data_IF_346257956920
#
_entry.id   IF_346257956920
#
_cell.length_a   1.000
_cell.length_b   1.000
_cell.length_c   1.000
_cell.angle_alpha   90.00
_cell.angle_beta   90.00
_cell.angle_gamma   90.00
#
_symmetry.space_group_name_H-M   'P 1'
#
loop_
_entity.id
_entity.type
_entity.pdbx_description
1 polymer ?
#
# COMPACT_ATOMS: atom_id res chain seq x y z
N UNK A 1 17.67 22.11 -24.86
CA UNK A 1 16.48 21.45 -23.67
C UNK A 1 17.47 20.82 -22.69
N UNK A 2 18.27 21.53 -21.33
CA UNK A 2 18.22 20.69 -20.56
C UNK A 2 17.70 19.84 -19.48
N UNK A 3 17.18 18.51 -20.04
CA UNK A 3 16.75 18.03 -19.15
C UNK A 3 17.22 18.07 -17.48
N UNK A 4 15.69 18.57 -16.46
CA UNK A 4 16.21 18.67 -15.24
C UNK A 4 16.62 17.41 -14.47
N UNK A 5 17.98 17.26 -13.89
CA UNK A 5 18.52 16.31 -12.99
C UNK A 5 17.57 15.90 -12.04
N UNK A 6 17.01 16.42 -11.52
CA UNK A 6 15.95 15.95 -11.07
C UNK A 6 14.63 14.84 -11.29
N UNK A 7 14.45 15.02 -12.86
CA UNK A 7 13.53 13.88 -13.76
C UNK A 7 14.59 12.64 -13.94
N UNK A 8 15.62 12.97 -14.13
CA UNK A 8 16.20 10.98 -13.93
C UNK A 8 16.28 10.42 -12.57
N UNK A 9 16.11 11.42 -11.58
CA UNK A 9 15.80 10.97 -9.98
C UNK A 9 14.45 10.38 -10.23
N UNK A 10 13.31 10.98 -10.82
CA UNK A 10 12.31 10.30 -10.81
C UNK A 10 11.86 9.24 -11.29
N UNK A 11 13.06 9.31 -12.70
CA UNK A 11 13.00 8.17 -13.50
C UNK A 11 13.56 7.00 -12.88
N UNK A 12 14.40 7.05 -12.27
CA UNK A 12 15.08 6.02 -11.13
C UNK A 12 14.43 5.69 -10.01
N UNK A 13 12.97 6.38 -9.59
CA UNK A 13 11.99 5.67 -8.80
C UNK A 13 11.19 5.19 -9.63
N UNK A 14 11.03 5.20 -10.92
CA UNK A 14 10.35 4.17 -11.86
C UNK A 14 11.30 3.30 -12.23
N UNK A 15 12.68 3.59 -12.12
CA UNK A 15 13.11 1.73 -12.37
C UNK A 15 13.26 0.93 -11.60
N UNK A 16 11.67 0.29 -11.85
CA UNK A 16 11.45 -0.98 -10.57
C UNK A 16 12.70 -2.14 -10.86
N UNK A 17 13.36 -2.10 -10.21
CA UNK A 17 14.55 -3.04 -10.12
C UNK A 17 13.64 -4.29 -10.33
N UNK A 18 13.82 -4.90 -11.13
CA UNK A 18 13.68 -6.45 -11.83
C UNK A 18 13.57 -7.37 -11.09
N UNK A 19 14.38 -7.50 -10.07
CA UNK A 19 14.78 -8.69 -9.09
C UNK A 19 13.93 -8.48 -7.62
N UNK A 20 13.17 -7.83 -7.66
CA UNK A 20 11.96 -7.75 -6.13
C UNK A 20 10.35 -7.89 -6.99
N UNK A 21 10.23 -9.37 -7.57
CA UNK A 21 8.63 -9.78 -8.13
C UNK A 21 7.24 -9.08 -7.28
N UNK A 22 7.66 -9.26 -5.76
CA UNK A 22 6.90 -9.00 -5.29
C UNK A 22 6.08 -7.92 -4.86
N UNK A 23 7.21 -6.73 -4.82
CA UNK A 23 6.89 -5.18 -4.60
C UNK A 23 6.66 -4.57 -6.04
N UNK A 24 6.92 -5.16 -6.98
CA UNK A 24 6.88 -4.70 -8.47
C UNK A 24 5.33 -5.11 -8.76
N UNK A 25 4.51 -6.40 -7.96
CA UNK A 25 3.10 -6.35 -8.41
C UNK A 25 2.52 -5.86 -7.36
N UNK A 26 2.82 -5.40 -6.55
CA UNK A 26 1.93 -4.11 -5.58
C UNK A 26 1.67 -3.03 -6.17
N UNK A 27 3.13 -2.30 -6.87
CA UNK A 27 3.25 -0.93 -7.81
C UNK A 27 2.23 -1.35 -9.01
N UNK A 28 2.36 -2.09 -9.85
CA UNK A 28 1.44 -2.97 -10.93
C UNK A 28 -0.07 -2.39 -10.55
N UNK A 29 -0.31 -3.37 -9.58
CA UNK A 29 -1.83 -3.07 -8.68
C UNK A 29 -2.43 -1.45 -8.71
N UNK A 30 -1.49 -1.19 -8.23
CA UNK A 30 -1.78 0.07 -7.79
C UNK A 30 -2.35 1.13 -9.36
N UNK A 31 -1.44 0.99 -10.08
CA UNK A 31 -1.89 1.50 -11.81
C UNK A 31 -2.77 0.95 -12.13
N UNK A 32 -3.06 -0.84 -11.74
CA UNK A 32 -4.40 -1.12 -12.71
C UNK A 32 -5.21 -0.86 -12.15
N UNK A 33 -5.53 -0.42 -10.56
CA UNK A 33 -6.95 -0.03 -9.46
C UNK A 33 -7.33 1.29 -10.20
N UNK A 34 -6.33 2.37 -10.08
CA UNK A 34 -6.38 3.59 -10.71
C UNK A 34 -6.97 3.89 -12.44
N UNK A 35 -6.39 3.10 -13.28
CA UNK A 35 -6.73 3.28 -14.58
C UNK A 35 -8.34 2.83 -14.75
N UNK A 36 -8.73 1.28 -13.96
CA UNK A 36 -10.12 1.40 -14.19
C UNK A 36 -11.36 2.19 -13.08
N UNK A 37 -10.66 3.12 -12.41
CA UNK A 37 -11.37 4.30 -11.67
C UNK A 37 -11.49 5.25 -12.56
N UNK A 38 -10.86 5.56 -12.89
CA UNK A 38 -10.58 6.48 -14.37
C UNK A 38 -11.37 6.15 -15.13
N UNK A 39 -11.38 5.05 -15.73
CA UNK A 39 -12.17 4.37 -17.11
C UNK A 39 -13.50 4.36 -16.93
N UNK A 40 -14.05 3.89 -15.44
CA UNK A 40 -15.49 3.78 -14.62
C UNK A 40 -16.24 5.43 -14.54
N UNK A 41 -15.18 6.17 -13.68
CA UNK A 41 -15.93 7.57 -13.73
C UNK A 41 -16.16 8.00 -15.69
N UNK A 42 -15.57 7.92 -16.18
CA UNK A 42 -15.16 8.45 -17.60
C UNK A 42 -16.50 8.37 -17.94
N UNK A 43 -16.58 6.82 -18.22
CA UNK A 43 -17.98 5.73 -18.68
C UNK A 43 -19.14 6.86 -18.35
N UNK A 44 -19.44 6.48 -17.20
CA UNK A 44 -20.31 7.13 -16.00
C UNK A 44 -20.86 8.38 -16.50
N UNK A 45 -20.12 9.36 -16.32
CA UNK A 45 -20.14 10.71 -16.56
C UNK A 45 -20.43 11.13 -18.01
N UNK A 46 -19.61 10.79 -18.66
CA UNK A 46 -19.99 10.43 -20.70
C UNK A 46 -20.99 9.78 -20.91
N UNK A 47 -21.16 8.77 -20.16
CA UNK A 47 -22.44 8.01 -20.77
C UNK A 47 -23.63 8.79 -20.17
N UNK A 48 -23.69 9.30 -19.19
CA UNK A 48 -24.69 10.40 -18.50
C UNK A 48 -25.21 11.57 -19.15
N UNK A 49 -24.00 11.96 -19.92
CA UNK A 49 -24.23 13.91 -20.15
C UNK A 49 -24.58 13.36 -21.45
N UNK A 50 -23.65 13.00 -22.57
CA UNK A 50 -24.04 12.44 -23.62
C UNK A 50 -25.59 11.35 -24.15
N UNK A 51 -26.12 11.63 -22.56
CA UNK A 51 -27.29 10.23 -22.97
C UNK A 51 -27.03 9.20 -23.90
N UNK A 52 -26.08 8.39 -23.91
CA UNK A 52 -25.56 7.36 -24.87
C UNK A 52 -25.84 6.36 -24.14
N UNK A 53 -27.20 5.31 -24.58
CA UNK A 53 -27.29 3.93 -24.25
C UNK A 53 -25.87 2.99 -24.03
N UNK A 54 -25.48 3.19 -24.80
CA UNK A 54 -24.05 1.86 -24.96
C UNK A 54 -23.08 2.62 -24.03
N UNK A 55 -22.78 3.98 -23.72
CA UNK A 55 -21.66 4.05 -22.49
C UNK A 55 -22.30 3.50 -21.53
N UNK A 56 -23.61 3.77 -20.96
CA UNK A 56 -23.65 3.51 -19.91
C UNK A 56 -24.00 1.80 -19.77
N UNK A 57 -24.21 0.91 -20.57
CA UNK A 57 -24.49 -0.28 -20.82
C UNK A 57 -22.84 -0.71 -20.25
N UNK A 58 -21.99 0.02 -20.79
CA UNK A 58 -20.66 -0.58 -20.93
C UNK A 58 -19.89 0.01 -19.24
N UNK A 59 -20.30 1.09 -18.51
CA UNK A 59 -20.20 1.59 -17.15
C UNK A 59 -21.01 0.12 -16.48
N UNK A 60 -22.19 0.09 -16.91
CA UNK A 60 -22.91 -1.13 -15.89
C UNK A 60 -22.20 -2.39 -15.93
N UNK A 61 -22.02 -2.77 -16.78
CA UNK A 61 -21.12 -4.16 -17.42
C UNK A 61 -19.42 -4.58 -15.92
N UNK A 62 -19.44 -3.39 -16.83
CA UNK A 62 -17.58 -3.19 -16.07
C UNK A 62 -17.61 -2.92 -14.33
N UNK A 63 -18.84 -2.65 -14.05
CA UNK A 63 -18.90 -2.24 -12.67
C UNK A 63 -19.64 -3.78 -11.83
N UNK A 64 -21.00 -4.64 -13.30
CA UNK A 64 -21.06 -6.02 -13.04
C UNK A 64 -19.76 -6.99 -12.54
N UNK A 65 -18.55 -6.70 -13.33
CA UNK A 65 -17.37 -7.28 -13.32
C UNK A 65 -16.40 -7.25 -12.14
N UNK A 66 -16.59 -6.37 -11.45
CA UNK A 66 -15.99 -5.52 -10.10
C UNK A 66 -16.76 -5.61 -9.16
N UNK A 67 -17.66 -6.18 -8.74
CA UNK A 67 -18.93 -6.75 -7.77
C UNK A 67 -18.04 -7.89 -8.01
N UNK A 68 -18.44 -8.65 -8.93
CA UNK A 68 -17.89 -10.28 -8.98
C UNK A 68 -16.59 -10.40 -8.69
N UNK A 69 -15.56 -10.08 -9.06
CA UNK A 69 -14.26 -10.40 -8.68
C UNK A 69 -14.33 -9.70 -7.41
N UNK A 70 -15.02 -8.78 -6.37
CA UNK A 70 -14.81 -8.17 -4.98
C UNK A 70 -15.28 -9.34 -4.27
N UNK A 71 -16.71 -10.09 -4.67
CA UNK A 71 -17.03 -11.53 -3.73
C UNK A 71 -16.19 -12.41 -4.17
N UNK A 72 -15.23 -12.85 -5.25
CA UNK A 72 -14.50 -13.66 -5.15
C UNK A 72 -12.81 -13.26 -4.26
N UNK A 73 -13.01 -12.49 -4.44
CA UNK A 73 -11.55 -11.86 -3.64
C UNK A 73 -11.82 -12.26 -2.47
N UNK A 74 -13.22 -11.63 -1.54
CA UNK A 74 -13.59 -11.81 -0.76
C UNK A 74 -13.51 -13.26 0.56
N UNK A 75 -13.78 -14.17 -0.66
CA UNK A 75 -13.82 -15.35 -0.31
C UNK A 75 -12.72 -16.43 -0.56
N UNK A 76 -11.87 -15.84 -1.78
CA UNK A 76 -10.47 -16.26 -1.96
C UNK A 76 -9.42 -15.82 -0.31
N UNK A 77 -9.93 -14.54 0.12
CA UNK A 77 -8.96 -13.93 0.96
C UNK A 77 -9.53 -14.97 2.45
N UNK A 78 -11.01 -15.23 2.38
CA UNK A 78 -11.59 -15.92 3.49
C UNK A 78 -11.03 -17.87 3.44
N UNK A 79 -11.06 -18.33 2.31
CA UNK A 79 -10.31 -19.98 2.59
C UNK A 79 -8.48 -20.06 2.53
N UNK A 80 -8.27 -18.65 1.56
CA UNK A 80 -6.78 -19.02 2.06
C UNK A 80 -6.06 -18.46 2.77
N UNK A 81 -6.46 -17.55 3.74
CA UNK A 81 -6.46 -16.69 4.95
C UNK A 81 -4.94 -17.25 5.62
N UNK A 82 -4.71 -18.53 5.69
CA UNK A 82 -3.62 -19.23 6.58
C UNK A 82 -2.05 -19.29 5.35
N UNK A 83 -2.61 -19.15 4.09
CA UNK A 83 -1.19 -19.23 3.18
C UNK A 83 -1.04 -18.03 2.68
N UNK A 84 -2.13 -16.72 2.39
CA UNK A 84 -1.72 -15.44 2.28
C UNK A 84 -1.07 -14.93 3.73
N UNK A 85 -1.07 -15.55 4.86
CA UNK A 85 -0.25 -15.00 6.32
C UNK A 85 1.05 -15.46 5.92
N UNK A 86 0.94 -16.95 5.19
CA UNK A 86 2.59 -17.40 5.30
C UNK A 86 2.96 -16.74 4.24
N UNK A 87 2.83 -16.36 3.45
CA UNK A 87 3.39 -15.69 2.12
C UNK A 87 3.86 -14.48 2.34
N UNK A 88 2.71 -13.78 3.02
CA UNK A 88 3.13 -12.56 3.40
C UNK A 88 4.01 -12.53 4.24
N UNK A 89 4.00 -12.83 5.56
CA UNK A 89 5.37 -13.18 6.19
C UNK A 89 6.91 -13.53 5.65
N UNK A 90 6.51 -14.59 4.86
CA UNK A 90 7.84 -14.59 4.07
C UNK A 90 8.61 -13.39 3.28
N UNK A 91 7.59 -12.80 2.19
CA UNK A 91 7.75 -11.99 1.28
C UNK A 91 8.29 -10.56 2.74
N UNK A 92 7.08 -10.37 3.68
CA UNK A 92 8.38 -9.17 4.59
C UNK A 92 9.80 -9.30 5.32
N UNK A 93 9.89 -10.51 5.62
CA UNK A 93 10.93 -11.15 5.65
C UNK A 93 11.77 -11.29 5.00
N UNK A 94 12.13 -11.72 3.79
CA UNK A 94 12.94 -11.39 2.57
C UNK A 94 13.26 -9.63 2.63
N UNK A 95 12.30 -8.97 2.29
CA UNK A 95 12.47 -7.48 2.43
C UNK A 95 13.22 -7.05 3.40
N UNK A 96 13.14 -7.26 4.91
CA UNK A 96 13.69 -7.09 5.97
C UNK A 96 14.97 -7.41 5.66
N UNK A 97 15.68 -8.51 5.35
CA UNK A 97 16.43 -9.50 4.97
C UNK A 97 17.63 -8.56 4.32
N UNK A 98 17.22 -8.51 3.12
CA UNK A 98 17.86 -8.40 1.69
C UNK A 98 17.49 -6.74 1.23
N UNK A 99 16.35 -6.22 1.34
CA UNK A 99 15.90 -5.19 1.23
C UNK A 99 16.20 -3.62 1.59
N UNK A 100 16.76 -3.88 2.91
CA UNK A 100 16.48 -2.80 3.97
C UNK A 100 17.91 -2.30 4.03
N UNK A 101 18.21 -1.22 4.12
CA UNK A 101 19.65 -0.72 4.05
C UNK A 101 19.57 0.25 5.11
N UNK A 102 21.11 0.53 5.95
CA UNK A 102 20.75 1.58 6.97
C UNK A 102 20.96 2.75 6.28
N UNK A 103 20.56 3.87 7.24
CA UNK A 103 20.47 5.12 6.49
C UNK A 103 21.55 5.78 5.76
N UNK A 104 20.73 5.87 4.74
CA UNK A 104 21.04 7.01 3.59
C UNK A 104 20.19 7.81 3.29
N UNK A 105 20.51 9.67 3.47
CA UNK A 105 19.89 10.91 3.62
C UNK A 105 19.38 11.09 2.28
N UNK A 106 19.74 10.04 1.34
CA UNK A 106 19.97 10.05 -0.15
C UNK A 106 19.13 9.34 -1.31
N UNK A 107 19.05 8.18 -0.40
CA UNK A 107 18.12 6.40 -0.92
C UNK A 107 16.77 7.48 -1.12
N UNK A 108 16.06 7.84 -2.20
CA UNK A 108 14.58 8.11 -2.48
C UNK A 108 14.22 6.81 -2.76
N UNK A 109 14.63 5.21 -2.20
CA UNK A 109 14.15 4.13 -2.57
C UNK A 109 12.57 4.14 -2.26
N UNK A 110 11.70 4.48 -2.82
CA UNK A 110 10.37 4.17 -2.26
C UNK A 110 9.58 2.81 -1.56
N UNK A 111 10.91 1.97 -1.88
CA UNK A 111 10.48 0.95 -1.01
C UNK A 111 10.86 0.88 0.22
N UNK A 112 12.07 0.91 0.35
CA UNK A 112 12.26 1.61 1.90
C UNK A 112 11.56 2.58 2.74
N UNK A 113 11.09 3.98 1.97
CA UNK A 113 10.42 4.93 2.46
C UNK A 113 9.22 4.14 3.47
N UNK A 114 8.26 3.13 2.07
CA UNK A 114 6.96 2.60 2.38
C UNK A 114 7.59 1.71 3.78
N UNK A 115 8.36 0.58 3.79
CA UNK A 115 8.43 -0.09 4.83
C UNK A 115 8.97 0.71 5.72
N UNK A 116 9.32 1.74 6.07
CA UNK A 116 9.98 2.20 7.25
C UNK A 116 8.08 3.37 7.58
N UNK A 117 7.86 3.74 6.97
CA UNK A 117 6.15 3.67 7.13
C UNK A 117 5.93 2.93 7.82
N UNK A 118 5.56 2.12 7.46
CA UNK A 118 4.70 1.00 7.55
C UNK A 118 5.40 0.27 9.55
N UNK A 119 6.86 0.17 9.46
CA UNK A 119 7.54 0.41 10.85
C UNK A 119 6.90 1.15 12.16
N UNK A 120 7.24 2.69 11.50
CA UNK A 120 6.31 3.40 12.18
C UNK A 120 4.63 3.59 12.95
N UNK A 121 4.16 3.37 11.97
CA UNK A 121 2.61 3.36 11.71
C UNK A 121 2.19 2.25 12.92
N UNK A 122 2.56 0.98 12.89
CA UNK A 122 2.35 -0.34 13.25
C UNK A 122 2.70 -0.35 14.35
N UNK A 123 4.17 0.66 15.00
CA UNK A 123 4.80 0.77 16.41
C UNK A 123 6.02 -0.82 16.08
N UNK A 124 6.43 -1.75 14.92
CA UNK A 124 6.68 -2.75 14.87
C UNK A 124 8.53 -2.56 14.45
N UNK A 125 9.14 -3.57 14.18
CA UNK A 125 10.36 -3.58 13.52
C UNK A 125 10.60 -5.09 13.38
N UNK A 126 11.36 -4.73 12.21
CA UNK A 126 11.47 -6.28 11.23
C UNK A 126 9.96 -6.74 10.58
N UNK A 127 10.51 -8.35 10.41
CA UNK A 127 9.29 -9.30 10.17
C UNK A 127 8.55 -9.93 11.16
N UNK A 128 9.39 -10.63 11.79
CA UNK A 128 8.96 -11.29 13.02
C UNK A 128 9.86 -10.69 13.94
N UNK A 129 10.78 -10.12 14.01
CA UNK A 129 11.03 -9.75 15.15
C UNK A 129 12.24 -8.46 14.90
N UNK A 130 13.06 -7.72 15.63
CA UNK A 130 14.21 -6.79 15.33
C UNK A 130 15.28 -7.20 14.72
N UNK A 131 15.65 -8.47 15.72
CA UNK A 131 16.15 -9.55 15.38
C UNK A 131 16.89 -9.72 14.06
N UNK A 132 15.70 -9.95 12.59
CA UNK A 132 15.39 -10.15 11.82
C UNK A 132 16.82 -9.37 11.06
N UNK A 133 17.12 -8.11 11.19
CA UNK A 133 18.24 -7.77 10.31
C UNK A 133 19.70 -7.50 11.07
N UNK A 134 19.55 -8.71 12.62
CA UNK A 134 20.71 -9.07 12.63
C UNK A 134 22.00 -10.12 11.95
N UNK A 135 20.77 -10.15 10.85
CA UNK A 135 21.07 -11.49 9.89
C UNK A 135 21.80 -10.25 8.50
N UNK A 136 21.29 -9.32 8.24
CA UNK A 136 21.41 -8.66 7.21
C UNK A 136 22.94 -8.02 7.04
N UNK A 137 23.29 -8.51 5.69
CA UNK A 137 24.55 -8.18 5.93
C UNK A 137 24.66 -6.88 5.15
N UNK A 138 23.68 -5.87 4.94
CA UNK A 138 23.71 -4.51 4.80
C UNK A 138 24.33 -3.47 6.13
N UNK A 139 23.92 -4.18 7.26
CA UNK A 139 23.83 -4.12 8.85
C UNK A 139 25.15 -4.55 9.70
N UNK A 140 25.59 -5.37 8.84
CA UNK A 140 27.22 -6.40 9.65
C UNK A 140 27.99 -5.81 10.02
N UNK A 141 28.71 -4.65 9.72
CA UNK A 141 29.65 -3.90 9.61
C UNK A 141 29.37 -2.13 10.18
N UNK A 142 27.81 -2.06 10.30
CA UNK A 142 27.66 -0.81 10.76
C UNK A 142 27.79 -0.43 12.48
N UNK A 143 27.72 0.99 12.58
CA UNK A 143 27.94 1.47 14.25
C UNK A 143 26.10 1.27 14.26
N UNK A 144 25.75 1.36 13.34
CA UNK A 144 24.24 1.28 13.39
C UNK A 144 23.39 -0.13 13.27
N UNK A 145 22.89 -0.66 13.85
CA UNK A 145 22.67 -2.33 14.39
C UNK A 145 20.89 -2.30 13.10
N UNK A 146 20.51 -1.28 13.45
CA UNK A 146 19.02 -1.09 13.13
C UNK A 146 18.33 -0.03 12.44
N UNK A 147 17.18 -0.03 11.18
CA UNK A 147 16.83 0.63 10.99
C UNK A 147 16.51 1.90 11.92
N UNK A 148 16.32 2.90 11.30
CA UNK A 148 15.40 4.24 12.48
C UNK A 148 14.03 3.96 12.44
N UNK A 149 13.70 3.43 11.58
CA UNK A 149 11.95 3.14 11.67
C UNK A 149 11.98 2.42 12.38
N UNK A 150 12.60 1.21 13.41
CA UNK A 150 12.58 0.75 14.41
C UNK A 150 12.74 1.76 15.87
N UNK A 151 12.94 2.63 15.57
CA UNK A 151 12.96 3.79 16.73
C UNK A 151 11.71 4.45 16.90
N UNK A 152 11.26 4.43 18.31
CA UNK A 152 10.31 5.30 18.33
C UNK A 152 10.52 6.72 19.09
N UNK A 153 9.92 7.66 17.91
CA UNK A 153 10.08 9.11 17.69
C UNK A 153 9.17 9.90 18.97
N UNK A 154 10.48 9.13 20.53
CA UNK A 154 10.23 10.13 21.29
C UNK A 154 10.20 11.60 21.29
N UNK A 155 9.52 11.80 21.10
CA UNK A 155 9.01 13.40 20.76
C UNK A 155 9.05 14.23 19.26
N UNK A 156 7.95 15.05 18.97
CA UNK A 156 7.89 16.14 17.94
C UNK A 156 9.03 16.75 18.70
N UNK A 157 10.31 17.37 18.24
CA UNK A 157 11.36 17.90 18.35
C UNK A 157 11.34 18.58 17.28
N UNK A 158 11.17 19.94 17.36
CA UNK A 158 10.90 21.03 16.59
C UNK A 158 12.49 21.60 15.75
N UNK A 159 13.07 20.40 15.60
CA UNK A 159 14.87 20.74 15.08
C UNK A 159 14.51 19.58 13.86
N UNK A 160 15.33 20.25 12.60
CA UNK A 160 15.10 19.22 11.30
C UNK A 160 15.55 17.97 11.63
N UNK A 161 14.30 16.41 11.01
CA UNK A 161 14.50 15.45 10.93
C UNK A 161 15.54 15.26 10.12
N UNK A 162 16.88 15.48 9.55
CA UNK A 162 17.66 15.23 8.47
C UNK A 162 19.03 15.39 9.49
N UNK A 163 19.21 15.13 10.47
CA UNK A 163 20.32 15.03 11.56
C UNK A 163 20.98 13.55 11.21
N UNK A 164 21.62 12.79 10.66
CA UNK A 164 21.54 11.23 11.46
C UNK A 164 22.63 11.05 13.15
N UNK A 165 23.14 12.77 13.19
CA UNK A 165 24.29 12.68 14.67
C UNK A 165 22.69 13.38 15.79
N UNK A 166 21.52 13.88 15.24
CA UNK A 166 20.51 13.81 16.44
C UNK A 166 20.71 12.96 17.37
N UNK A 167 20.89 13.96 18.68
CA UNK A 167 20.90 12.67 20.25
C UNK A 167 20.17 12.43 20.42
N UNK A 168 18.60 12.05 20.01
CA UNK A 168 17.27 11.02 19.71
C UNK A 168 17.95 9.63 18.64
N UNK A 169 18.41 10.56 17.85
CA UNK A 169 19.18 8.86 16.89
C UNK A 169 20.02 8.15 17.99
N UNK A 170 21.00 8.85 18.46
CA UNK A 170 21.73 7.81 19.27
C UNK A 170 21.33 7.32 20.81
N UNK A 171 20.39 8.23 21.16
CA UNK A 171 19.86 7.27 22.62
C UNK A 171 19.23 6.25 21.59
N UNK A 172 17.94 6.55 20.77
CA UNK A 172 17.27 4.90 19.82
C UNK A 172 18.79 3.90 20.00
N UNK A 173 19.67 4.51 19.32
CA UNK A 173 20.60 3.24 18.82
C UNK A 173 21.29 2.42 20.55
N UNK A 174 21.45 3.09 21.86
CA UNK A 174 21.84 2.86 22.85
C UNK A 174 20.73 1.95 23.44
N UNK A 175 19.36 2.05 23.01
CA UNK A 175 18.59 1.62 23.99
C UNK A 175 18.50 0.43 22.96
N UNK A 176 18.42 0.01 21.35
CA UNK A 176 19.08 -1.00 21.18
C UNK A 176 20.03 -2.20 21.91
N UNK A 177 21.15 -1.40 22.27
CA UNK A 177 22.35 -1.98 22.71
C UNK A 177 22.44 -2.80 24.47
N UNK A 178 21.32 -1.66 24.96
CA UNK A 178 20.40 -1.74 26.25
C UNK A 178 19.73 -2.10 26.36
N UNK A 179 18.77 -3.69 25.67
CA UNK A 179 17.83 -3.95 25.53
C UNK A 179 16.43 -3.22 26.12
N UNK A 180 16.68 -2.00 25.91
CA UNK A 180 15.29 -1.08 26.43
C UNK A 180 14.99 -0.81 24.67
N UNK A 181 14.32 -1.63 23.96
CA UNK A 181 14.15 -1.34 22.40
C UNK A 181 12.55 -1.17 22.53
N UNK A 182 12.37 -0.27 21.63
CA UNK A 182 10.85 0.59 21.81
C UNK A 182 9.81 -0.18 20.99
N UNK A 183 10.30 -0.54 19.63
CA UNK A 183 9.90 -1.59 19.11
C UNK A 183 10.36 -2.87 19.13
N UNK A 184 9.70 -3.90 19.98
CA UNK A 184 10.04 -5.60 19.54
C UNK A 184 9.41 -6.71 19.26
N UNK A 185 8.07 -5.98 18.79
CA UNK A 185 7.10 -6.68 18.03
C UNK A 185 7.65 -6.97 16.56
N UNK A 186 7.26 -8.34 15.80
CA UNK A 186 7.59 -8.13 14.71
C UNK A 186 6.25 -7.41 13.77
N UNK A 187 6.80 -6.66 11.95
CA UNK A 187 5.64 -6.05 11.45
C UNK A 187 4.13 -7.49 11.44
N UNK A 188 4.74 -8.71 11.02
CA UNK A 188 3.44 -9.53 10.34
C UNK A 188 2.92 -9.56 11.27
N UNK A 189 3.45 -9.65 12.90
CA UNK A 189 1.92 -9.55 13.89
C UNK A 189 1.21 -8.57 14.62
N UNK A 190 2.40 -7.56 14.34
CA UNK A 190 1.67 -6.04 14.38
C UNK A 190 0.80 -5.57 12.99
N UNK A 191 0.96 -6.11 12.29
CA UNK A 191 -0.09 -6.24 10.96
C UNK A 191 -1.09 -6.96 10.79
N UNK A 192 -1.00 -8.09 11.45
CA UNK A 192 -2.50 -9.50 11.77
C UNK A 192 -3.48 -8.90 12.73
N UNK A 193 -2.58 -8.48 14.22
CA UNK A 193 -3.37 -7.50 14.81
C UNK A 193 -3.98 -6.36 14.79
N UNK A 194 -3.79 -5.71 13.96
CA UNK A 194 -4.06 -4.44 13.88
C UNK A 194 -5.47 -5.04 12.35
N UNK A 195 -5.01 -5.56 11.83
CA UNK A 195 -6.54 -6.20 10.79
C UNK A 195 -7.58 -6.63 11.66
N UNK A 196 -7.21 -7.92 12.75
CA UNK A 196 -7.78 -8.24 13.73
C UNK A 196 -8.88 -7.50 14.45
N UNK A 197 -8.20 -6.36 15.09
CA UNK A 197 -8.68 -5.38 15.78
C UNK A 197 -9.40 -4.25 14.82
N UNK A 198 -9.24 -4.13 13.78
CA UNK A 198 -9.84 -3.15 12.73
C UNK A 198 -11.18 -4.30 11.67
N UNK A 199 -11.18 -5.37 11.85
CA UNK A 199 -12.04 -6.52 11.11
C UNK A 199 -13.27 -5.80 10.59
N UNK A 200 -14.18 -5.20 11.28
CA UNK A 200 -15.63 -4.76 11.18
C UNK A 200 -15.56 -3.58 10.72
N UNK A 201 -14.39 -2.79 10.98
CA UNK A 201 -14.19 -1.20 9.78
C UNK A 201 -14.14 -1.98 8.66
N UNK A 202 -12.70 -2.81 8.52
CA UNK A 202 -12.12 -3.59 7.13
C UNK A 202 -13.36 -3.63 6.52
N UNK A 203 -14.25 -4.83 6.89
CA UNK A 203 -15.40 -5.47 6.57
C UNK A 203 -16.74 -4.44 6.04
N UNK A 204 -16.71 -3.36 6.92
CA UNK A 204 -17.59 -2.41 6.61
C UNK A 204 -17.36 -1.38 5.30
N UNK A 205 -15.98 -1.25 5.13
CA UNK A 205 -15.36 -1.03 3.91
C UNK A 205 -15.91 -1.53 2.71
N UNK A 206 -15.48 -3.01 2.47
CA UNK A 206 -15.98 -3.73 1.24
C UNK A 206 -17.53 -3.70 1.13
N UNK A 207 -18.24 -3.89 2.50
CA UNK A 207 -19.64 -4.14 1.81
C UNK A 207 -20.30 -2.34 1.57
N UNK A 208 -19.32 -1.63 2.44
CA UNK A 208 -19.95 -0.14 1.70
C UNK A 208 -19.47 0.24 0.28
N UNK A 209 -18.77 -0.43 -0.54
CA UNK A 209 -18.28 -0.75 -1.79
C UNK A 209 -19.14 -1.01 -2.67
N UNK A 210 -19.31 -2.60 -1.97
CA UNK A 210 -20.51 -3.11 -3.10
C UNK A 210 -21.63 -2.49 -3.19
N UNK A 211 -22.42 -1.70 -2.10
CA UNK A 211 -23.83 -1.25 -2.16
C UNK A 211 -23.35 -0.23 -3.20
N UNK A 212 -22.27 0.70 -3.12
CA UNK A 212 -21.91 2.11 -3.84
C UNK A 212 -22.23 1.44 -5.55
N UNK A 213 -21.52 0.14 -5.71
CA UNK A 213 -21.57 -0.53 -6.88
C UNK A 213 -22.25 -1.04 -7.32
N UNK A 214 -23.60 -1.17 -6.39
CA UNK A 214 -24.85 -2.00 -6.86
C UNK A 214 -25.76 -0.41 -6.77
N UNK A 215 -25.55 0.50 -6.40
CA UNK A 215 -26.66 1.87 -7.05
C UNK A 215 -26.19 2.30 -8.09
N UNK A 216 -24.48 2.30 -8.33
CA UNK A 216 -24.52 3.12 -9.73
C UNK A 216 -24.92 2.08 -10.95
N UNK A 217 -25.16 0.55 -10.77
CA UNK A 217 -25.32 0.11 -11.59
C UNK A 217 -27.09 0.32 -11.72
N UNK A 218 -27.65 0.47 -10.56
CA UNK A 218 -29.33 0.80 -10.58
C UNK A 218 -29.60 1.60 -11.59
N UNK A 219 -28.98 3.14 -11.33
CA UNK A 219 -28.76 4.14 -11.64
C UNK A 219 -27.54 4.65 -13.37
N UNK A 220 -27.61 3.53 -13.57
CA UNK A 220 -26.77 3.18 -15.13
C UNK A 220 -28.08 2.57 -15.94
N UNK A 221 -28.87 1.93 -15.43
CA UNK A 221 -30.10 1.29 -15.70
C UNK A 221 -31.21 2.19 -16.24
N UNK A 222 -31.31 2.78 -15.08
CA UNK A 222 -32.19 3.79 -14.85
C UNK A 222 -32.31 4.77 -15.95
N UNK A 223 -30.94 5.30 -16.22
CA UNK A 223 -31.13 6.16 -17.02
C UNK A 223 -30.87 5.96 -18.25
N UNK A 224 -30.29 4.72 -18.52
CA UNK A 224 -30.71 4.13 -19.58
C UNK A 224 -31.92 3.37 -20.45
N UNK A 225 -32.68 3.51 -19.60
CA UNK A 225 -34.26 3.44 -19.83
C UNK A 225 -34.81 4.58 -19.93
N UNK A 226 -35.07 5.52 -19.48
CA UNK A 226 -34.64 6.98 -19.48
C UNK A 226 -34.73 7.56 -20.97
N UNK A 227 -33.25 7.15 -21.52
CA UNK A 227 -32.50 7.51 -22.76
C UNK A 227 -33.70 6.80 -23.76
N UNK A 228 -33.73 5.47 -24.12
CA UNK A 228 -34.31 4.51 -24.62
C UNK A 228 -36.04 5.14 -24.51
N UNK A 229 -36.76 5.75 -23.85
CA UNK A 229 -38.24 5.99 -23.76
C UNK A 229 -38.17 7.14 -24.49
N UNK A 230 -37.26 8.58 -24.82
CA UNK A 230 -36.78 9.19 -25.27
C UNK A 230 -36.98 9.39 -26.83
N UNK A 231 -35.44 8.24 -26.94
CA UNK A 231 -35.55 7.78 -28.55
C UNK A 231 -36.56 7.76 -29.19
N UNK A 232 -37.94 6.72 -28.64
CA UNK A 232 -38.70 6.26 -28.60
C UNK A 232 -40.01 7.00 -29.26
N UNK A 233 -40.24 8.45 -28.69
CA UNK A 233 -41.02 8.98 -28.77
C UNK A 233 -40.74 10.19 -29.35
N UNK A 234 -39.17 10.48 -29.83
CA UNK A 234 -38.80 11.26 -31.44
C UNK A 234 -39.34 11.06 -32.74
#
# INVERSE_FOLDING_TARGET
MKVDKNFNKYLDVIKIDNNEKTMQAAIILVIVIGAIIFLTGFLGCCGAIQESSCLLMMYAFIMGLLLLAEITAAILAAVFRKELGNALKENMQKFANTTMKPLEPTNNDVTVLAWSSMQNKLKCCGSHSYTDYNNNPNFENRNHKYPQSCCSNKKESTEKPDDPNSQEMRDCFNDFENNNISYKDGCYDALKKWVEDRAAILIGIGVGIAVIQILGIVFACCVRNAVNKKDVMA
#
